data_IF_060082632711
#
_entry.id   IF_060082632711
#
_cell.length_a   1.000
_cell.length_b   1.000
_cell.length_c   1.000
_cell.angle_alpha   90.00
_cell.angle_beta   90.00
_cell.angle_gamma   90.00
#
_symmetry.space_group_name_H-M   'P 1'
#
loop_
_entity.id
_entity.type
_entity.pdbx_description
1 polymer ?
#
# COMPACT_ATOMS: atom_id res chain seq x y z
N UNK A 1 -15.82 4.96 -7.47
CA UNK A 1 -15.81 4.32 -8.82
C UNK A 1 -14.41 4.24 -8.39
N UNK A 2 -13.55 2.55 -7.32
CA UNK A 2 -12.19 2.40 -7.13
C UNK A 2 -11.22 2.84 -8.10
N UNK A 3 -9.87 3.38 -7.93
CA UNK A 3 -9.02 3.37 -8.65
C UNK A 3 -7.55 3.24 -8.94
N UNK A 4 -6.63 2.95 -9.13
CA UNK A 4 -5.24 3.30 -8.80
C UNK A 4 -4.87 3.45 -10.35
N UNK A 5 -4.24 4.76 -9.89
CA UNK A 5 -3.54 5.55 -11.13
C UNK A 5 -2.01 5.72 -10.87
N UNK A 6 -1.12 5.28 -11.98
CA UNK A 6 0.00 5.01 -12.16
C UNK A 6 0.61 6.65 -12.62
N UNK A 7 1.42 7.01 -11.06
CA UNK A 7 2.21 8.29 -11.54
C UNK A 7 3.85 8.27 -12.02
N UNK A 8 3.73 8.94 -12.43
CA UNK A 8 5.58 9.10 -12.79
C UNK A 8 6.30 8.58 -11.63
N UNK A 9 6.28 9.20 -10.56
CA UNK A 9 6.60 9.06 -9.18
C UNK A 9 6.58 7.39 -8.42
N UNK A 10 5.48 6.49 -8.74
CA UNK A 10 4.78 5.67 -8.60
C UNK A 10 3.72 5.40 -8.65
N UNK A 11 2.64 5.54 -7.91
CA UNK A 11 1.17 5.75 -7.92
C UNK A 11 0.16 5.72 -6.84
N UNK A 12 -0.65 6.24 -7.32
CA UNK A 12 -2.01 7.23 -6.35
C UNK A 12 -3.31 6.07 -6.51
N UNK A 13 -3.29 5.97 -5.17
CA UNK A 13 -4.20 4.70 -4.58
C UNK A 13 -5.38 5.56 -4.35
N UNK A 14 -6.54 5.25 -4.69
CA UNK A 14 -7.94 5.70 -3.79
C UNK A 14 -8.02 5.34 -2.07
N UNK A 15 -7.93 6.62 -1.50
CA UNK A 15 -8.36 6.09 -0.11
C UNK A 15 -9.36 5.25 0.27
N UNK A 16 -10.57 5.31 -0.54
CA UNK A 16 -11.41 3.69 -0.49
C UNK A 16 -10.80 2.24 -0.07
N UNK A 17 -9.91 2.15 -1.59
CA UNK A 17 -9.16 0.50 -1.29
C UNK A 17 -8.30 0.02 0.42
N UNK A 18 -7.90 1.22 0.78
CA UNK A 18 -6.59 1.53 2.15
C UNK A 18 -8.19 1.39 3.32
N UNK A 19 -8.92 1.70 3.41
CA UNK A 19 -10.19 2.11 4.34
C UNK A 19 -10.42 0.93 4.18
N UNK A 20 -10.92 0.17 2.94
CA UNK A 20 -11.63 -0.91 3.27
C UNK A 20 -10.73 -2.30 3.39
N UNK A 21 -9.50 -1.71 3.46
CA UNK A 21 -8.76 -2.73 3.69
C UNK A 21 -8.26 -2.91 4.92
N UNK A 22 -8.46 -1.68 5.86
CA UNK A 22 -8.18 -1.86 7.02
C UNK A 22 -9.55 -1.62 7.96
N UNK A 23 -10.48 -1.54 7.28
CA UNK A 23 -11.81 -1.32 8.45
C UNK A 23 -12.16 -0.31 8.51
N UNK A 24 -11.54 0.77 7.88
CA UNK A 24 -11.48 2.34 8.34
C UNK A 24 -12.42 3.32 7.22
N UNK A 25 -13.34 4.21 7.83
CA UNK A 25 -13.46 5.39 7.11
C UNK A 25 -12.60 6.20 6.18
N UNK A 26 -12.81 5.94 4.63
CA UNK A 26 -11.87 6.40 3.47
C UNK A 26 -11.61 7.50 3.67
N UNK A 27 -12.76 8.85 4.46
CA UNK A 27 -12.14 10.35 5.06
C UNK A 27 -11.15 10.11 5.47
N UNK A 28 -10.79 9.19 6.48
CA UNK A 28 -9.69 9.55 7.84
C UNK A 28 -8.42 8.86 6.74
N UNK A 29 -8.36 8.07 6.10
CA UNK A 29 -7.55 7.29 5.63
C UNK A 29 -5.93 8.38 4.82
N UNK A 30 -6.97 9.77 4.28
CA UNK A 30 -5.95 11.11 3.80
C UNK A 30 -5.28 11.66 5.15
N UNK A 31 -5.80 11.50 6.01
CA UNK A 31 -5.33 12.11 7.35
C UNK A 31 -4.69 10.89 8.29
N UNK A 32 -4.51 9.82 8.15
CA UNK A 32 -3.77 9.27 9.13
C UNK A 32 -2.94 8.64 8.28
N UNK A 33 -2.55 8.68 6.57
CA UNK A 33 -1.05 9.21 6.08
C UNK A 33 -0.26 10.25 6.14
N UNK A 34 -0.86 11.51 6.23
CA UNK A 34 -0.84 13.01 6.56
C UNK A 34 -0.23 12.94 8.04
N UNK A 35 -0.45 12.19 8.94
CA UNK A 35 -0.19 12.26 10.58
C UNK A 35 1.07 10.77 10.17
N UNK A 36 1.29 10.26 9.43
CA UNK A 36 2.06 9.00 9.46
C UNK A 36 1.81 7.93 10.21
N UNK A 37 0.71 7.63 10.42
CA UNK A 37 -0.12 6.49 10.76
C UNK A 37 -0.61 5.75 10.24
N UNK A 38 -0.75 5.57 8.77
CA UNK A 38 -0.60 4.76 8.18
C UNK A 38 0.49 5.32 7.43
N UNK A 39 1.91 4.37 6.97
CA UNK A 39 2.73 4.12 6.36
C UNK A 39 2.55 3.67 4.67
N UNK A 40 3.58 3.56 3.94
CA UNK A 40 3.31 2.61 2.66
C UNK A 40 4.25 2.39 1.97
N UNK A 41 4.74 1.11 1.56
CA UNK A 41 5.79 0.99 1.24
C UNK A 41 5.75 0.51 -0.30
N UNK A 42 6.54 0.98 -1.56
CA UNK A 42 5.96 0.68 -2.92
C UNK A 42 7.34 0.10 -2.96
N UNK A 43 6.99 -0.79 -4.04
CA UNK A 43 7.94 -1.99 -4.60
C UNK A 43 7.89 -1.71 -5.65
N UNK A 44 8.94 -1.11 -6.71
CA UNK A 44 8.76 -1.54 -8.34
C UNK A 44 9.61 -2.68 -8.94
N UNK A 45 8.82 -3.27 -9.62
CA UNK A 45 9.28 -4.58 -9.83
C UNK A 45 10.06 -4.18 -11.38
N UNK A 46 11.46 -4.48 -11.14
CA UNK A 46 12.60 -4.51 -11.98
C UNK A 46 12.67 -5.39 -13.02
N UNK A 47 13.38 -5.01 -14.14
CA UNK A 47 13.61 -6.55 -15.08
C UNK A 47 12.85 -7.56 -15.26
N UNK A 48 13.21 -8.47 -14.94
CA UNK A 48 12.09 -9.85 -15.31
C UNK A 48 10.51 -9.56 -14.49
N UNK A 49 10.26 -8.54 -13.49
CA UNK A 49 9.30 -8.33 -12.86
C UNK A 49 8.80 -6.87 -13.26
N UNK A 50 9.54 -6.31 -14.47
CA UNK A 50 8.90 -5.20 -14.94
C UNK A 50 7.41 -5.29 -15.60
N UNK A 51 6.23 -4.68 -14.70
CA UNK A 51 5.30 -4.40 -14.83
C UNK A 51 4.33 -5.31 -13.43
N UNK A 52 4.92 -5.44 -12.55
CA UNK A 52 4.20 -5.78 -11.37
C UNK A 52 4.49 -4.63 -10.47
N UNK A 53 3.40 -4.13 -9.94
CA UNK A 53 3.83 -2.89 -8.63
C UNK A 53 3.20 -3.74 -7.23
N UNK A 54 3.92 -3.69 -6.30
CA UNK A 54 3.51 -3.98 -5.20
C UNK A 54 3.26 -3.11 -4.47
N UNK A 55 2.45 -2.82 -3.96
CA UNK A 55 1.97 -1.29 -2.84
C UNK A 55 1.38 -1.98 -1.66
N UNK A 56 2.29 -2.43 -0.69
CA UNK A 56 2.41 -2.25 1.16
C UNK A 56 1.91 -1.49 1.77
N UNK A 57 0.90 -1.27 2.40
CA UNK A 57 0.35 -0.35 3.54
C UNK A 57 0.22 -1.09 4.82
N UNK A 58 0.81 -0.08 5.79
CA UNK A 58 0.82 -0.82 7.14
C UNK A 58 0.03 0.50 7.98
N UNK A 59 -0.75 0.00 9.34
CA UNK A 59 -1.66 0.49 10.17
C UNK A 59 -1.91 -0.35 11.11
N UNK A 60 -2.11 0.49 12.25
CA UNK A 60 -2.38 -0.46 13.41
C UNK A 60 -1.80 -2.14 13.71
N UNK A 61 -0.90 -2.41 13.44
CA UNK A 61 -0.45 -3.81 13.30
C UNK A 61 -0.95 -4.32 12.45
N UNK A 62 -1.80 -3.72 11.19
CA UNK A 62 -1.99 -4.74 9.92
C UNK A 62 -1.37 -4.41 9.26
N UNK A 63 -1.07 -5.26 7.74
CA UNK A 63 -0.31 -4.95 6.45
C UNK A 63 -2.02 -5.26 5.71
N UNK A 64 -1.69 -4.19 4.39
CA UNK A 64 -2.51 -4.29 3.26
C UNK A 64 -1.77 -4.35 2.14
N UNK A 65 -1.32 -5.72 1.34
CA UNK A 65 -1.06 -5.72 0.04
C UNK A 65 -2.04 -5.48 -0.67
N UNK A 66 -1.49 -4.46 -2.00
CA UNK A 66 -1.70 -4.55 -3.40
C UNK A 66 -0.91 -5.06 -3.81
N UNK A 67 -1.11 -5.79 -5.43
CA UNK A 67 -0.53 -6.37 -6.71
C UNK A 67 -1.33 -5.26 -7.64
N UNK A 68 -0.45 -4.47 -8.70
CA UNK A 68 -1.06 -3.61 -9.48
C UNK A 68 -0.26 -4.18 -10.59
N UNK A 69 -1.00 -3.92 -11.80
CA UNK A 69 -0.11 -3.75 -13.41
C UNK A 69 0.13 -2.55 -13.50
N UNK A 70 1.05 -2.06 -14.44
CA UNK A 70 1.72 -0.88 -14.83
C UNK A 70 0.32 0.00 -15.78
N UNK A 71 -1.33 -0.58 -15.94
CA UNK A 71 -2.12 0.42 -16.64
C UNK A 71 -3.01 0.47 -15.39
N UNK A 72 -2.30 -0.04 -14.12
CA UNK A 72 -3.25 0.69 -12.92
C UNK A 72 -4.12 -0.37 -12.16
N UNK A 73 -4.76 -1.51 -13.00
CA UNK A 73 -5.25 -2.27 -12.52
C UNK A 73 -5.30 -2.92 -11.28
N UNK A 74 -6.06 -3.44 -10.50
CA UNK A 74 -5.76 -4.26 -9.19
C UNK A 74 -5.53 -5.83 -9.48
N UNK A 75 -4.64 -6.74 -9.66
CA UNK A 75 -4.29 -8.03 -9.77
C UNK A 75 -4.90 -8.82 -8.67
N UNK A 76 -4.45 -8.19 -7.70
CA UNK A 76 -4.58 -8.60 -6.33
C UNK A 76 -4.43 -8.14 -4.68
N UNK A 77 -5.71 -7.88 -3.91
CA UNK A 77 -5.45 -7.79 -2.63
C UNK A 77 -5.94 -8.85 -1.18
N UNK A 78 -4.70 -8.07 -0.78
CA UNK A 78 -4.82 -8.79 0.58
C UNK A 78 -4.28 -8.34 1.92
N UNK A 79 -5.44 -8.59 2.90
CA UNK A 79 -4.96 -7.72 4.38
C UNK A 79 -4.84 -8.97 5.11
N UNK A 80 -3.70 -8.81 5.68
CA UNK A 80 -2.98 -9.52 7.12
C UNK A 80 -2.90 -8.98 8.23
N UNK A 81 -3.14 -9.60 9.46
CA UNK A 81 -2.21 -9.46 10.70
C UNK A 81 -0.75 -8.91 10.79
N UNK A 82 -0.03 -8.21 11.03
CA UNK A 82 1.54 -8.56 10.91
C UNK A 82 2.03 -7.91 12.09
N UNK A 83 2.82 -8.53 13.02
CA UNK A 83 3.22 -7.82 14.07
C UNK A 83 4.58 -7.08 14.17
N UNK A 84 4.83 -6.87 12.58
CA UNK A 84 6.00 -6.46 12.26
C UNK A 84 5.89 -4.99 12.47
N UNK A 85 6.72 -4.87 13.98
CA UNK A 85 7.66 -3.92 14.38
C UNK A 85 7.89 -2.79 12.69
N UNK A 86 7.96 -1.89 12.31
CA UNK A 86 9.03 -1.64 11.53
C UNK A 86 10.41 -1.77 11.87
N UNK A 87 11.56 -2.60 11.28
CA UNK A 87 12.97 -3.20 11.86
C UNK A 87 13.41 -1.96 12.25
N UNK A 88 14.08 -1.97 13.70
CA UNK A 88 14.92 -1.03 13.76
C UNK A 88 15.97 -2.17 13.17
N UNK A 89 16.41 -1.95 12.03
CA UNK A 89 17.56 -2.67 11.74
C UNK A 89 19.01 -2.50 12.67
N UNK A 90 18.91 -3.31 13.51
CA UNK A 90 20.25 -3.21 14.40
C UNK A 90 20.62 -4.38 14.98
N UNK A 91 22.08 -4.88 14.48
CA UNK A 91 23.12 -5.38 14.06
C UNK A 91 23.78 -6.07 12.74
N UNK A 92 25.02 -5.31 12.18
CA UNK A 92 25.83 -5.30 12.59
C UNK A 92 26.95 -4.49 12.31
#
# INVERSE_FOLDING_TARGET
MIRVTPTPDGFTVDAEIIGNGFGLDPEQVPGLMRTGQITSRSETGVDADAGRFRLTFFYAGRSLRLTVDPQGRILSRSSFDSPIRPDTATTR
#
